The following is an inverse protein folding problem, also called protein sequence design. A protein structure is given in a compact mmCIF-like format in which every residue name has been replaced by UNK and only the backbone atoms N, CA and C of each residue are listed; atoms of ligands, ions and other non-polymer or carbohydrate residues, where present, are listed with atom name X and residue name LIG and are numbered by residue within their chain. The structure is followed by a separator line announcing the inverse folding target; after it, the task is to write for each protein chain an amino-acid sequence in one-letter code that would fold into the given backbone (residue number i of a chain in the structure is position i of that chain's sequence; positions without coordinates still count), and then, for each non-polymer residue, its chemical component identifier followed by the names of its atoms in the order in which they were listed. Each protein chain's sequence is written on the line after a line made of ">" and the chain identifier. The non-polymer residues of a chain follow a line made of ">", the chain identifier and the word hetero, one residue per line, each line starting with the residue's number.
data_IF_908624501540
#
_entry.id   IF_908624501540
#
_cell.length_a   1.000
_cell.length_b   1.000
_cell.length_c   1.000
_cell.angle_alpha   90.00
_cell.angle_beta   90.00
_cell.angle_gamma   90.00
#
_symmetry.space_group_name_H-M   'P 1'
#
loop_
_entity.id
_entity.type
_entity.pdbx_description
1 polymer ?
#
# COMPACT_ATOMS: atom_id res chain seq x y z
N UNK A 1 4.19 -2.44 -27.21
CA UNK A 1 4.59 -2.06 -27.73
C UNK A 1 4.92 -2.08 -27.68
N UNK A 2 4.48 -2.41 -27.94
CA UNK A 2 4.93 -2.71 -28.33
C UNK A 2 5.11 -2.94 -27.96
N UNK A 3 5.30 -3.58 -28.23
CA UNK A 3 5.65 -4.12 -28.63
C UNK A 3 5.49 -4.45 -28.22
N UNK A 4 5.46 -4.02 -28.15
CA UNK A 4 5.15 -4.40 -28.53
C UNK A 4 5.28 -4.60 -28.92
N UNK A 5 5.32 -5.62 -29.11
CA UNK A 5 5.43 -6.18 -29.81
C UNK A 5 5.69 -5.88 -30.02
N UNK A 6 5.12 -6.61 -30.16
CA UNK A 6 5.36 -6.76 -30.37
C UNK A 6 5.04 -7.30 -30.50
N UNK A 7 4.44 -7.69 -30.58
CA UNK A 7 4.51 -8.74 -30.32
C UNK A 7 4.43 -8.61 -30.06
N UNK A 8 4.04 -9.51 -30.29
CA UNK A 8 3.90 -10.30 -30.12
C UNK A 8 4.50 -10.68 -29.55
N UNK A 9 4.31 -10.62 -29.12
CA UNK A 9 4.90 -10.97 -28.83
C UNK A 9 4.58 -10.89 -28.13
N UNK A 10 3.80 -11.08 -28.13
CA UNK A 10 3.56 -10.51 -27.52
C UNK A 10 2.49 -11.00 -27.04
N UNK A 11 2.61 -10.72 -26.67
CA UNK A 11 1.81 -11.75 -26.02
C UNK A 11 2.03 -12.49 -24.73
N UNK A 12 2.92 -12.77 -24.57
CA UNK A 12 3.13 -13.26 -24.04
C UNK A 12 4.12 -13.06 -23.42
N UNK A 13 4.21 -13.52 -23.42
CA UNK A 13 4.89 -12.84 -22.60
C UNK A 13 4.93 -11.80 -21.35
N UNK A 14 4.53 -11.47 -21.38
CA UNK A 14 4.53 -10.82 -20.63
C UNK A 14 3.80 -10.61 -19.66
N UNK A 15 3.03 -11.98 -19.21
CA UNK A 15 1.71 -11.84 -17.94
C UNK A 15 2.98 -12.40 -17.04
N UNK A 16 3.39 -12.81 -16.62
CA UNK A 16 4.19 -13.50 -15.31
C UNK A 16 5.30 -12.32 -14.90
N UNK A 17 5.29 -10.89 -15.93
CA UNK A 17 6.61 -10.62 -15.55
C UNK A 17 5.66 -9.34 -14.58
N UNK A 18 4.25 -9.26 -14.60
CA UNK A 18 3.49 -7.85 -14.18
C UNK A 18 3.00 -8.12 -13.11
N UNK A 19 3.76 -9.37 -12.33
CA UNK A 19 2.64 -9.68 -11.25
C UNK A 19 3.97 -8.77 -9.61
N UNK A 20 3.37 -7.46 -9.48
CA UNK A 20 3.46 -7.09 -8.14
C UNK A 20 2.95 -7.41 -7.32
N UNK A 21 3.64 -7.51 -6.01
CA UNK A 21 3.02 -7.90 -4.76
C UNK A 21 3.59 -6.98 -3.73
N UNK A 22 3.85 -6.28 -3.16
CA UNK A 22 4.53 -5.25 -1.96
C UNK A 22 3.54 -5.20 -0.65
N UNK A 23 4.06 -5.91 0.45
CA UNK A 23 3.67 -5.27 1.37
C UNK A 23 4.19 -4.26 2.43
N UNK A 24 3.54 -2.89 2.64
CA UNK A 24 4.17 -1.94 3.36
C UNK A 24 3.84 -2.12 4.84
N UNK A 25 4.63 -2.33 5.58
CA UNK A 25 4.61 -2.49 7.07
C UNK A 25 5.62 -1.58 8.09
N UNK A 26 5.59 -1.55 9.25
CA UNK A 26 6.16 -0.86 10.20
C UNK A 26 7.31 -2.18 10.60
N UNK A 27 8.05 -2.19 11.21
CA UNK A 27 9.02 -3.28 11.89
C UNK A 27 8.87 -3.20 13.68
N UNK A 28 8.22 -1.89 14.38
CA UNK A 28 7.92 -1.56 15.30
C UNK A 28 6.54 -1.85 15.89
N UNK A 29 5.89 -2.11 14.40
CA UNK A 29 4.00 -2.45 14.75
C UNK A 29 3.72 -3.18 15.16
N UNK A 30 3.40 -4.04 16.06
CA UNK A 30 3.08 -5.53 16.37
C UNK A 30 1.94 -5.94 15.97
N UNK A 31 1.18 -5.16 15.55
CA UNK A 31 -0.42 -5.19 14.94
C UNK A 31 0.20 -6.05 13.61
N UNK A 32 0.94 -4.90 12.61
CA UNK A 32 1.41 -5.18 11.47
C UNK A 32 1.95 -6.74 11.19
N UNK A 33 3.13 -6.83 12.22
CA UNK A 33 3.88 -8.38 12.26
C UNK A 33 3.07 -9.66 12.61
N UNK A 34 1.80 -9.31 13.50
CA UNK A 34 1.26 -10.54 13.09
C UNK A 34 0.44 -10.46 12.58
N UNK A 35 -0.29 -9.80 11.69
CA UNK A 35 -0.43 -9.77 10.50
C UNK A 35 0.11 -10.38 9.75
N UNK A 36 1.28 -9.78 9.15
CA UNK A 36 2.20 -10.52 8.69
C UNK A 36 2.51 -12.25 8.36
N UNK A 37 2.40 -12.41 9.26
CA UNK A 37 2.86 -14.10 10.01
C UNK A 37 1.65 -14.59 9.70
N UNK A 38 0.45 -14.24 9.51
CA UNK A 38 -0.77 -15.11 9.36
C UNK A 38 -0.78 -15.09 7.48
N UNK A 39 0.22 -15.20 6.46
CA UNK A 39 0.09 -14.98 5.38
C UNK A 39 1.20 -15.80 4.51
N UNK A 40 0.91 -16.09 3.68
CA UNK A 40 2.42 -16.75 2.95
C UNK A 40 2.99 -15.45 2.12
N UNK A 41 3.84 -14.93 2.32
CA UNK A 41 4.52 -13.61 1.59
C UNK A 41 6.31 -14.24 0.85
N UNK A 42 6.31 -15.39 0.52
CA UNK A 42 7.58 -15.87 -0.43
C UNK A 42 7.69 -15.31 -1.58
N UNK A 43 6.32 -14.85 -2.12
CA UNK A 43 6.70 -13.88 -3.26
C UNK A 43 6.11 -12.40 -3.43
N UNK A 44 6.25 -11.98 -2.49
CA UNK A 44 5.70 -10.81 -2.01
C UNK A 44 7.19 -10.18 -1.41
N UNK A 45 7.00 -8.80 -2.22
CA UNK A 45 8.07 -7.76 -1.54
C UNK A 45 7.98 -6.93 -0.13
N UNK A 46 8.52 -7.02 0.53
CA UNK A 46 8.11 -6.64 2.37
C UNK A 46 8.81 -5.30 1.95
N UNK A 47 8.45 -4.17 2.24
CA UNK A 47 8.56 -3.03 2.33
C UNK A 47 8.91 -2.41 3.62
N UNK A 48 10.06 -1.89 4.47
CA UNK A 48 9.69 -1.52 5.98
C UNK A 48 9.59 -0.23 5.41
N UNK A 49 8.66 0.73 5.90
CA UNK A 49 8.39 2.17 5.15
C UNK A 49 9.42 3.43 5.59
N UNK A 50 9.70 2.94 7.41
CA UNK A 50 10.43 3.44 7.76
C UNK A 50 11.96 3.91 7.70
N UNK A 51 12.63 2.76 7.35
CA UNK A 51 13.96 2.60 6.84
C UNK A 51 13.64 2.95 5.27
N UNK A 52 12.95 2.25 4.50
CA UNK A 52 12.70 2.67 2.95
C UNK A 52 11.58 3.21 2.57
N UNK A 53 11.73 4.28 2.77
CA UNK A 53 10.33 4.94 2.45
C UNK A 53 9.39 4.83 1.16
N UNK A 54 8.49 5.07 1.42
CA UNK A 54 7.46 4.93 0.01
C UNK A 54 7.80 5.94 -0.80
N UNK A 55 7.12 5.18 -2.20
CA UNK A 55 7.86 6.66 -3.42
C UNK A 55 6.69 6.71 -3.77
N UNK A 56 6.97 8.37 -4.68
CA UNK A 56 5.43 9.24 -5.14
C UNK A 56 5.12 7.90 -6.11
N UNK A 57 5.70 7.52 -6.90
CA UNK A 57 4.88 6.26 -7.88
C UNK A 57 4.30 5.43 -6.93
N UNK A 58 4.67 4.88 -5.67
CA UNK A 58 3.95 4.22 -5.51
C UNK A 58 2.54 4.82 -4.31
N UNK A 59 2.93 5.71 -4.38
CA UNK A 59 1.52 6.22 -3.42
C UNK A 59 0.48 6.28 -5.01
N UNK A 60 0.87 6.95 -5.95
CA UNK A 60 -0.09 7.18 -6.93
C UNK A 60 -0.84 5.47 -7.31
N UNK A 61 -0.17 5.00 -7.25
CA UNK A 61 -0.43 3.34 -7.43
C UNK A 61 -1.72 2.79 -6.38
N UNK A 62 -1.15 3.59 -5.46
CA UNK A 62 -2.49 3.21 -4.29
C UNK A 62 -3.15 4.13 -4.78
N UNK A 63 -3.30 5.05 -4.54
CA UNK A 63 -4.19 6.18 -5.86
C UNK A 63 -5.23 5.54 -6.53
N UNK A 64 -4.72 4.73 -7.47
CA UNK A 64 -5.74 4.22 -8.53
C UNK A 64 -6.00 2.96 -8.17
N UNK A 65 -6.41 2.32 -7.32
CA UNK A 65 -6.06 1.28 -6.48
C UNK A 65 -7.47 1.55 -5.25
N UNK A 66 -7.27 2.69 -4.86
CA UNK A 66 -8.11 2.72 -3.41
C UNK A 66 -9.02 3.96 -4.13
N UNK A 67 -8.83 5.05 -4.99
CA UNK A 67 -9.39 5.66 -5.34
C UNK A 67 -9.46 6.84 -4.90
N UNK A 68 -9.03 7.17 -3.70
CA UNK A 68 -8.40 8.47 -2.64
C UNK A 68 -7.64 8.64 -2.27
N UNK A 69 -6.53 9.19 -1.59
CA UNK A 69 -5.33 9.56 -0.69
C UNK A 69 -6.10 9.37 0.56
N UNK A 70 -7.30 9.85 0.94
CA UNK A 70 -7.50 9.75 2.31
C UNK A 70 -8.12 8.46 2.39
N UNK A 71 -7.89 7.41 1.71
CA UNK A 71 -8.31 5.78 2.18
C UNK A 71 -7.37 5.31 2.54
N UNK A 72 -6.08 5.84 2.24
CA UNK A 72 -4.78 5.01 3.14
C UNK A 72 -3.98 5.78 3.84
N UNK A 73 -4.73 6.90 4.35
CA UNK A 73 -4.19 8.30 4.74
C UNK A 73 -4.18 7.79 6.79
N UNK A 74 -3.16 7.58 7.58
CA UNK A 74 -3.70 7.27 9.00
C UNK A 74 -4.39 8.84 9.81
N UNK A 75 -5.06 8.77 9.90
CA UNK A 75 -5.85 10.09 10.82
C UNK A 75 -5.36 9.67 12.80
N UNK A 76 -4.42 8.73 12.72
CA UNK A 76 -4.32 8.10 13.96
C UNK A 76 -2.84 8.34 13.96
N UNK A 77 -2.38 8.97 13.25
CA UNK A 77 -0.51 9.71 13.36
C UNK A 77 -0.54 10.47 14.07
N UNK A 78 0.40 10.51 14.88
CA UNK A 78 0.45 11.52 16.52
C UNK A 78 1.03 12.86 15.63
N UNK A 79 1.99 12.32 14.47
CA UNK A 79 1.64 13.75 13.75
C UNK A 79 0.96 14.87 13.46
N UNK A 80 -0.17 14.12 13.71
CA UNK A 80 -1.42 15.11 13.20
C UNK A 80 -1.13 16.49 14.51
N UNK A 81 -1.26 15.82 15.93
CA UNK A 81 -1.44 16.83 16.93
C UNK A 81 0.35 17.40 17.10
N UNK A 82 1.32 16.73 16.77
CA UNK A 82 2.40 17.43 16.87
C UNK A 82 2.54 18.65 15.77
N UNK A 83 1.91 18.36 14.69
CA UNK A 83 1.79 19.56 13.81
C UNK A 83 0.38 20.27 13.85
N UNK A 84 -0.15 20.25 14.86
CA UNK A 84 -1.13 21.01 15.10
C UNK A 84 -2.24 20.98 13.73
N UNK A 85 -2.18 19.64 13.30
CA UNK A 85 -3.30 19.49 11.96
C UNK A 85 -4.54 19.43 12.31
N UNK A 86 -5.83 20.62 11.64
CA UNK A 86 -7.03 19.57 12.05
C UNK A 86 -7.48 19.18 10.44
N UNK A 87 -7.48 17.39 10.96
CA UNK A 87 -8.06 16.39 9.94
C UNK A 87 -8.93 16.54 9.36
N UNK A 88 -10.26 17.54 9.81
CA UNK A 88 -11.39 17.97 8.99
C UNK A 88 -10.95 18.76 7.83
N UNK A 89 -9.96 19.45 7.88
CA UNK A 89 -9.57 20.46 6.47
C UNK A 89 -8.40 20.39 6.14
N UNK A 90 -7.90 18.99 6.19
CA UNK A 90 -7.23 18.32 5.07
C UNK A 90 -7.75 17.86 3.25
N UNK A 91 -7.16 18.44 2.69
CA UNK A 91 -7.60 17.85 1.58
C UNK A 91 -6.75 17.02 0.98
N UNK A 92 -7.11 16.22 -0.12
CA UNK A 92 -6.79 15.31 -0.52
C UNK A 92 -5.12 15.58 -1.35
N UNK A 93 -5.19 16.58 -1.51
CA UNK A 93 -3.13 17.00 -1.92
C UNK A 93 -2.72 17.06 -0.41
N UNK A 94 -3.33 17.42 0.74
CA UNK A 94 -2.74 17.63 1.67
C UNK A 94 -2.25 15.73 1.91
N UNK A 95 -3.37 14.79 1.78
CA UNK A 95 -2.86 13.85 2.73
C UNK A 95 -1.64 13.19 1.76
N UNK A 96 -1.93 13.18 0.32
CA UNK A 96 -0.48 13.07 -0.52
C UNK A 96 0.42 13.32 0.13
N UNK A 97 0.56 14.41 0.18
CA UNK A 97 2.01 14.94 0.69
C UNK A 97 2.62 15.02 2.44
N UNK A 98 1.58 15.12 2.97
CA UNK A 98 1.87 13.70 4.15
C UNK A 98 2.14 13.06 4.23
N UNK A 99 1.90 12.07 3.47
CA UNK A 99 2.19 10.20 3.22
C UNK A 99 3.59 10.18 2.92
N UNK A 100 4.24 11.18 1.66
CA UNK A 100 5.25 11.01 1.53
C UNK A 100 6.37 12.34 2.35
N UNK A 101 5.54 12.30 3.06
CA UNK A 101 6.95 12.98 4.37
C UNK A 101 6.61 12.48 5.46
N UNK A 102 5.94 11.59 6.13
CA UNK A 102 6.11 10.95 6.98
C UNK A 102 5.55 9.42 7.16
N UNK A 103 6.51 8.44 7.56
CA UNK A 103 5.71 7.05 7.42
C UNK A 103 4.61 7.03 8.62
N UNK A 104 4.55 7.65 9.36
CA UNK A 104 3.14 7.42 10.26
C UNK A 104 1.84 7.79 9.69
N UNK A 105 1.76 8.58 8.52
CA UNK A 105 0.61 8.64 7.77
C UNK A 105 0.13 8.07 7.41
N UNK A 106 0.75 7.11 6.89
CA UNK A 106 0.36 5.62 6.38
C UNK A 106 -0.44 4.58 6.88
N UNK A 107 -1.73 4.73 6.73
CA UNK A 107 -2.29 3.27 7.36
C UNK A 107 -1.45 2.10 6.94
N UNK A 108 -1.65 1.34 7.62
CA UNK A 108 -0.43 -0.29 7.89
C UNK A 108 -1.20 -1.29 8.07
N UNK A 109 -0.91 -2.30 7.80
CA UNK A 109 -0.09 -2.96 6.89
C UNK A 109 -0.86 -2.59 5.79
N UNK A 110 -0.49 -1.68 4.60
CA UNK A 110 -0.90 -2.34 2.84
C UNK A 110 -0.35 -3.22 2.06
N UNK A 111 -1.22 -3.98 2.06
CA UNK A 111 -1.08 -4.90 0.62
C UNK A 111 -1.27 -4.67 -0.60
N UNK A 112 0.01 -4.60 -1.36
CA UNK A 112 -0.83 -3.74 -3.04
C UNK A 112 -0.41 -4.91 -3.90
N UNK A 113 -1.24 -5.31 -5.31
CA UNK A 113 -1.37 -6.29 -6.11
C UNK A 113 -1.19 -4.98 -7.47
N UNK A 114 -0.81 -5.53 -8.48
CA UNK A 114 -1.41 -4.74 -9.96
C UNK A 114 -2.75 -4.33 -9.90
N UNK A 115 -3.88 -5.18 -9.48
CA UNK A 115 -5.45 -4.96 -9.35
C UNK A 115 -6.13 -4.59 -7.95
N UNK A 116 -5.18 -4.93 -7.12
CA UNK A 116 -5.78 -4.92 -5.59
C UNK A 116 -4.82 -4.24 -4.61
N UNK A 117 -5.45 -3.60 -3.96
CA UNK A 117 -4.80 -3.37 -2.66
C UNK A 117 -5.87 -3.53 -1.25
N UNK A 118 -5.22 -4.05 -0.10
CA UNK A 118 -5.82 -3.94 1.34
C UNK A 118 -5.32 -3.38 2.34
N UNK A 119 -5.77 -2.58 2.79
CA UNK A 119 -5.40 -1.27 3.31
C UNK A 119 -5.47 -1.32 5.09
N UNK A 120 -4.86 -1.58 5.47
CA UNK A 120 -5.47 -1.25 7.69
C UNK A 120 -5.30 -2.48 8.17
N UNK A 121 -5.55 -2.86 9.33
CA UNK A 121 -5.67 -3.72 10.18
C UNK A 121 -6.98 -4.15 10.65
N UNK A 122 -8.10 -3.65 10.10
CA UNK A 122 -9.56 -3.04 10.87
C UNK A 122 -10.03 -4.98 10.23
N UNK A 123 -11.00 -5.48 10.79
CA UNK A 123 -11.48 -6.64 10.78
C UNK A 123 -12.28 -6.49 9.33
N UNK A 124 -12.66 -5.97 8.93
CA UNK A 124 -12.77 -5.93 7.36
C UNK A 124 -11.74 -6.60 6.65
N UNK A 125 -10.99 -5.45 6.39
CA UNK A 125 -9.57 -5.83 5.38
C UNK A 125 -9.12 -6.93 5.57
N UNK A 126 -9.10 -7.35 7.21
CA UNK A 126 -8.35 -8.97 7.31
C UNK A 126 -9.23 -9.88 7.14
N UNK A 127 -10.46 -9.84 6.70
CA UNK A 127 -11.39 -10.78 6.55
C UNK A 127 -11.06 -11.10 4.27
N UNK A 128 -11.10 -9.65 4.22
CA UNK A 128 -10.71 -9.63 2.68
C UNK A 128 -9.21 -10.15 2.40
N UNK A 129 -8.49 -9.86 3.38
CA UNK A 129 -6.56 -10.68 2.72
C UNK A 129 -6.97 -12.21 3.38
N UNK A 130 -7.73 -12.86 4.25
CA UNK A 130 -8.28 -14.10 4.54
C UNK A 130 -8.68 -14.60 2.87
N UNK A 131 -9.54 -13.78 2.45
CA UNK A 131 -10.35 -14.40 1.09
C UNK A 131 -9.40 -14.39 0.19
N UNK A 132 -8.53 -13.58 -0.38
CA UNK A 132 -7.39 -13.29 -0.99
C UNK A 132 -6.10 -14.36 -1.21
N UNK A 133 -5.62 -14.59 0.08
CA UNK A 133 -4.80 -16.08 0.18
C UNK A 133 -5.68 -17.42 0.51
N UNK A 134 -6.45 -17.39 0.37
CA UNK A 134 -7.71 -18.70 0.63
C UNK A 134 -7.22 -19.29 -0.71
N UNK A 135 -7.23 -18.95 -2.00
CA UNK A 135 -7.18 -19.50 -3.34
C UNK A 135 -5.49 -19.87 -3.31
#
# INVERSE_FOLDING_TARGET
>A
MKIFHDFSHRAFIFCYISTMKKVFYLKTCDTCLKILKKFNLKDWELREIKINPITEEEVEQMHKLAGSYEAFFSKKSNQIKLRELDPKKLTEEDYKELILDHYTFLKRPVFMTDNEIFIGNDKKNLEALRSYFAD
#
